data_IF_598059871358
#
_entry.id   IF_598059871358
#
_cell.length_a   1.000
_cell.length_b   1.000
_cell.length_c   1.000
_cell.angle_alpha   90.00
_cell.angle_beta   90.00
_cell.angle_gamma   90.00
#
_symmetry.space_group_name_H-M   'P 1'
#
loop_
_entity.id
_entity.type
_entity.pdbx_description
1 polymer ?
#
# COMPACT_ATOMS: atom_id res chain seq x y z
N UNK A 1 11.95 19.40 -27.90
CA UNK A 1 10.86 19.67 -27.22
C UNK A 1 9.59 18.74 -27.16
N UNK A 2 9.94 18.07 -26.45
CA UNK A 2 8.65 16.83 -26.11
C UNK A 2 8.76 16.72 -24.64
N UNK A 3 7.53 16.12 -24.12
CA UNK A 3 6.62 15.35 -22.80
C UNK A 3 7.94 15.57 -21.59
N UNK A 4 8.99 15.45 -22.12
CA UNK A 4 10.20 15.15 -21.74
C UNK A 4 11.34 16.18 -21.65
N UNK A 5 10.93 17.60 -21.40
CA UNK A 5 11.97 18.86 -21.67
C UNK A 5 12.12 18.98 -19.78
N UNK A 6 13.50 19.25 -19.97
CA UNK A 6 13.82 19.30 -18.40
C UNK A 6 13.40 20.44 -17.66
N UNK A 7 12.83 21.81 -18.65
CA UNK A 7 12.34 22.62 -17.92
C UNK A 7 11.17 22.41 -17.53
N UNK A 8 10.44 21.86 -17.54
CA UNK A 8 9.00 21.10 -17.17
C UNK A 8 8.76 20.47 -16.39
N UNK A 9 10.13 19.69 -15.93
CA UNK A 9 9.99 18.32 -14.65
C UNK A 9 11.04 18.57 -13.77
N UNK A 10 12.24 19.95 -14.17
CA UNK A 10 13.31 19.98 -12.67
C UNK A 10 13.17 21.60 -12.58
N UNK A 11 13.99 21.69 -11.41
CA UNK A 11 14.90 23.01 -11.25
C UNK A 11 15.26 24.00 -12.23
N UNK A 12 15.08 25.18 -12.63
CA UNK A 12 16.03 26.12 -13.57
C UNK A 12 17.83 25.23 -13.19
N UNK A 13 18.00 25.54 -14.38
CA UNK A 13 19.65 25.44 -14.54
C UNK A 13 20.09 23.87 -14.23
N UNK A 14 19.17 22.80 -14.30
CA UNK A 14 19.24 21.53 -13.91
C UNK A 14 18.85 20.63 -15.14
N UNK A 15 20.01 19.91 -16.04
CA UNK A 15 19.72 19.02 -16.95
C UNK A 15 19.47 17.50 -16.42
N UNK A 16 19.11 17.12 -17.87
CA UNK A 16 18.64 15.74 -17.31
C UNK A 16 20.09 14.40 -17.11
N UNK A 17 21.17 15.12 -17.71
CA UNK A 17 22.33 14.21 -17.02
C UNK A 17 22.96 14.63 -15.80
N UNK A 18 21.99 15.24 -15.20
CA UNK A 18 22.38 15.67 -13.78
C UNK A 18 21.78 14.99 -12.87
N UNK A 19 20.86 14.15 -13.23
CA UNK A 19 19.75 13.42 -12.66
C UNK A 19 20.62 11.80 -12.35
N UNK A 20 20.53 11.52 -11.70
CA UNK A 20 21.41 10.07 -11.14
C UNK A 20 20.52 8.60 -11.71
N UNK A 21 19.36 9.08 -11.40
CA UNK A 21 18.47 7.68 -11.81
C UNK A 21 17.86 7.77 -13.21
N UNK A 22 18.08 6.53 -13.92
CA UNK A 22 17.29 6.11 -14.93
C UNK A 22 16.04 6.06 -14.98
N UNK A 23 15.63 6.36 -16.18
CA UNK A 23 13.64 6.56 -15.91
C UNK A 23 13.40 5.09 -16.91
N UNK A 24 14.66 4.69 -17.16
CA UNK A 24 14.55 2.87 -18.41
C UNK A 24 14.24 1.94 -16.91
N UNK A 25 14.52 2.07 -15.45
CA UNK A 25 14.35 1.45 -14.69
C UNK A 25 12.81 0.92 -14.38
N UNK A 26 12.04 2.31 -14.99
CA UNK A 26 10.41 1.96 -14.54
C UNK A 26 10.00 1.22 -15.27
N UNK A 27 10.42 0.88 -16.54
CA UNK A 27 9.99 -0.05 -17.54
C UNK A 27 9.77 -1.72 -16.70
N UNK A 28 11.10 -1.98 -15.92
CA UNK A 28 11.16 -3.31 -15.54
C UNK A 28 9.99 -3.37 -14.40
N UNK A 29 9.48 -2.29 -14.14
CA UNK A 29 8.70 -2.31 -12.27
C UNK A 29 7.10 -3.22 -12.92
N UNK A 30 6.63 -3.40 -13.76
CA UNK A 30 5.49 -3.99 -14.42
C UNK A 30 5.45 -5.47 -14.70
N UNK A 31 6.87 -5.81 -14.88
CA UNK A 31 7.40 -7.05 -15.06
C UNK A 31 7.65 -7.93 -13.73
N UNK A 32 8.07 -6.93 -13.11
CA UNK A 32 8.56 -7.44 -11.72
C UNK A 32 7.07 -7.59 -11.06
N UNK A 33 6.18 -7.01 -11.44
CA UNK A 33 4.72 -6.89 -10.37
C UNK A 33 4.28 -7.99 -10.88
N UNK A 34 4.38 -8.50 -12.47
CA UNK A 34 3.91 -9.86 -12.64
C UNK A 34 4.53 -10.93 -11.87
N UNK A 35 5.76 -11.11 -11.84
CA UNK A 35 6.64 -11.44 -10.85
C UNK A 35 5.48 -11.77 -9.50
N UNK A 36 5.48 -10.49 -9.09
CA UNK A 36 5.06 -10.77 -7.87
C UNK A 36 3.71 -11.52 -7.80
N UNK A 37 2.84 -11.13 -8.24
CA UNK A 37 1.81 -11.90 -8.78
C UNK A 37 1.63 -13.28 -8.73
N UNK A 38 2.89 -13.94 -9.76
CA UNK A 38 2.98 -15.46 -10.10
C UNK A 38 3.16 -15.89 -8.33
N UNK A 39 3.69 -15.42 -7.55
CA UNK A 39 4.40 -15.91 -6.36
C UNK A 39 3.63 -15.77 -5.54
N UNK A 40 3.07 -14.10 -5.35
CA UNK A 40 1.63 -14.43 -4.54
C UNK A 40 0.50 -15.44 -4.34
N UNK A 41 -0.06 -15.54 -6.11
CA UNK A 41 -0.65 -17.38 -5.96
C UNK A 41 -0.35 -18.26 -5.81
N UNK A 42 1.30 -19.35 -5.37
CA UNK A 42 1.55 -20.22 -5.08
C UNK A 42 2.38 -19.49 -3.47
N UNK A 43 2.18 -18.51 -3.26
CA UNK A 43 2.37 -18.21 -1.48
C UNK A 43 1.18 -18.45 -0.87
N UNK A 44 0.06 -17.57 -1.38
CA UNK A 44 -1.24 -17.93 -0.79
C UNK A 44 -1.36 -19.41 -1.21
N UNK A 45 -1.48 -20.09 -1.57
CA UNK A 45 -1.91 -21.51 -2.25
C UNK A 45 -1.00 -22.24 -0.98
N UNK A 46 0.50 -22.12 -1.06
CA UNK A 46 0.89 -23.50 -0.03
C UNK A 46 1.63 -22.83 0.74
N UNK A 47 1.46 -21.22 1.39
CA UNK A 47 1.55 -20.79 2.73
C UNK A 47 0.04 -20.56 3.63
N UNK A 48 -0.49 -19.71 2.77
CA UNK A 48 -1.31 -18.74 3.27
C UNK A 48 -2.72 -20.10 3.97
N UNK A 49 -2.91 -21.29 2.91
CA UNK A 49 -3.83 -22.17 3.13
C UNK A 49 -3.50 -22.92 4.62
N UNK A 50 -2.30 -23.15 4.70
CA UNK A 50 -1.58 -23.79 5.92
C UNK A 50 -2.35 -23.36 7.06
N UNK A 51 -1.46 -21.44 7.20
CA UNK A 51 -1.96 -20.88 8.02
C UNK A 51 -3.58 -20.45 8.26
N UNK A 52 -4.39 -20.58 7.15
CA UNK A 52 -5.75 -20.77 7.44
C UNK A 52 -6.26 -21.46 8.27
N UNK A 53 -5.85 -22.90 7.89
CA UNK A 53 -6.21 -24.31 8.81
C UNK A 53 -5.56 -24.47 10.30
N UNK A 54 -4.67 -23.33 9.94
CA UNK A 54 -3.60 -23.40 11.52
C UNK A 54 -5.00 -22.71 12.72
N UNK A 55 -5.27 -21.69 11.98
CA UNK A 55 -6.30 -20.41 12.92
C UNK A 55 -7.87 -20.91 12.72
N UNK A 56 -8.33 -22.15 11.96
CA UNK A 56 -9.54 -22.65 11.95
C UNK A 56 -10.52 -22.00 10.94
N UNK A 57 -9.61 -21.30 9.92
CA UNK A 57 -10.21 -21.26 8.78
C UNK A 57 -10.93 -22.01 7.46
N UNK A 58 -9.93 -23.14 7.41
CA UNK A 58 -10.13 -24.05 6.78
C UNK A 58 -10.14 -25.22 7.35
N UNK A 59 -11.35 -26.23 7.37
CA UNK A 59 -11.30 -27.33 7.70
C UNK A 59 -10.86 -28.98 6.54
N UNK A 60 -10.97 -28.77 5.53
CA UNK A 60 -10.53 -29.73 4.89
C UNK A 60 -9.07 -30.27 4.39
N UNK A 61 -8.70 -31.18 4.28
CA UNK A 61 -7.18 -31.65 3.98
C UNK A 61 -6.32 -30.40 3.53
N UNK A 62 -5.73 -30.18 3.45
CA UNK A 62 -4.42 -29.50 2.97
C UNK A 62 -4.29 -29.14 1.42
N UNK A 63 -3.99 -30.83 1.34
CA UNK A 63 -3.81 -31.00 -0.52
C UNK A 63 -5.16 -30.27 -1.17
N UNK A 64 -6.18 -31.41 -0.51
CA UNK A 64 -7.48 -30.47 -1.37
C UNK A 64 -7.68 -29.16 -1.39
N UNK A 65 -7.33 -28.09 -0.48
CA UNK A 65 -7.82 -26.84 -0.76
C UNK A 65 -6.61 -26.37 -1.11
N UNK A 66 -5.36 -26.45 -1.28
CA UNK A 66 -4.72 -26.20 -2.15
C UNK A 66 -4.89 -26.81 -3.46
N UNK A 67 -5.15 -27.71 -4.35
CA UNK A 67 -5.37 -27.89 -5.46
C UNK A 67 -6.65 -27.27 -6.24
N UNK A 68 -7.35 -27.56 -4.88
CA UNK A 68 -8.86 -26.08 -5.21
C UNK A 68 -8.33 -24.90 -5.44
N UNK A 69 -7.71 -24.36 -4.64
CA UNK A 69 -7.22 -23.18 -4.97
C UNK A 69 -7.11 -22.50 -6.22
N UNK A 70 -6.06 -23.78 -6.69
CA UNK A 70 -4.86 -23.71 -7.99
C UNK A 70 -6.10 -23.57 -9.08
N UNK A 71 -7.02 -24.24 -8.93
CA UNK A 71 -8.07 -24.57 -9.95
C UNK A 71 -8.99 -23.59 -10.04
N UNK A 72 -8.77 -22.48 -9.20
CA UNK A 72 -10.03 -21.72 -9.36
C UNK A 72 -11.04 -21.71 -8.44
N UNK A 73 -11.40 -22.88 -7.16
CA UNK A 73 -11.84 -22.96 -6.59
C UNK A 73 -12.18 -21.99 -5.42
N UNK A 74 -11.53 -21.01 -5.38
CA UNK A 74 -11.86 -20.07 -4.48
C UNK A 74 -12.52 -19.03 -5.18
N UNK A 75 -13.26 -18.94 -5.59
CA UNK A 75 -14.28 -18.71 -5.85
C UNK A 75 -15.93 -18.94 -4.71
N UNK A 76 -16.09 -20.02 -4.49
CA UNK A 76 -16.59 -20.77 -3.89
C UNK A 76 -16.58 -20.35 -2.31
N UNK A 77 -15.08 -19.77 -1.80
CA UNK A 77 -15.09 -20.47 -0.63
C UNK A 77 -14.69 -18.94 -0.16
N UNK A 78 -15.47 -17.76 -0.46
CA UNK A 78 -14.95 -15.99 0.14
C UNK A 78 -14.44 -15.82 0.84
N UNK A 79 -14.45 -16.74 2.36
CA UNK A 79 -14.17 -16.22 3.88
C UNK A 79 -12.54 -16.59 3.35
N UNK A 80 -12.25 -18.33 3.14
CA UNK A 80 -11.05 -18.69 2.66
C UNK A 80 -10.08 -17.47 1.51
N UNK A 81 -10.76 -17.13 0.31
CA UNK A 81 -9.47 -16.04 -0.37
C UNK A 81 -9.86 -15.15 0.60
N UNK A 82 -10.75 -14.11 1.27
CA UNK A 82 -10.07 -13.20 2.22
C UNK A 82 -9.45 -13.00 3.05
N UNK A 83 -9.05 -14.12 3.24
CA UNK A 83 -7.98 -14.68 4.81
C UNK A 83 -6.98 -15.01 4.39
N UNK A 84 -6.37 -15.45 2.87
CA UNK A 84 -5.07 -15.60 2.17
C UNK A 84 -4.92 -14.41 1.38
N UNK A 85 -5.76 -13.56 0.79
CA UNK A 85 -5.24 -12.37 0.06
C UNK A 85 -4.62 -11.19 1.26
N UNK A 86 -5.52 -11.69 2.80
CA UNK A 86 -5.19 -10.27 3.88
C UNK A 86 -4.24 -10.99 4.22
N UNK A 87 -3.64 -12.08 4.33
CA UNK A 87 -2.23 -12.86 4.59
C UNK A 87 -0.95 -12.74 3.96
N UNK A 88 -1.43 -12.39 2.42
CA UNK A 88 -0.08 -12.21 1.48
C UNK A 88 0.23 -10.35 1.90
N UNK A 89 -0.75 -9.59 1.70
CA UNK A 89 -0.74 -8.40 2.07
C UNK A 89 -0.07 -8.10 3.46
N UNK A 90 -0.36 -8.88 4.29
CA UNK A 90 0.34 -8.70 5.61
C UNK A 90 1.85 -9.31 5.94
N UNK A 91 2.09 -10.31 4.94
CA UNK A 91 3.43 -10.43 4.73
C UNK A 91 4.04 -9.23 4.06
N UNK A 92 3.64 -9.11 2.98
CA UNK A 92 4.47 -8.69 1.79
C UNK A 92 4.68 -6.39 2.56
N UNK A 93 3.65 -6.42 3.31
CA UNK A 93 3.65 -4.84 3.98
C UNK A 93 4.70 -5.27 5.34
N UNK A 94 4.82 -6.23 6.15
CA UNK A 94 6.04 -6.55 6.77
C UNK A 94 7.06 -6.46 6.30
N UNK A 95 7.64 -7.65 5.55
CA UNK A 95 8.93 -7.06 4.37
C UNK A 95 9.17 -6.42 3.99
N UNK A 96 8.37 -5.24 3.41
CA UNK A 96 9.10 -4.42 2.49
C UNK A 96 9.32 -3.16 3.87
N UNK A 97 8.32 -3.14 5.19
CA UNK A 97 8.51 -2.18 6.24
C UNK A 97 9.67 -2.67 6.53
N UNK A 98 10.22 -3.98 6.83
CA UNK A 98 11.54 -4.04 7.86
C UNK A 98 12.56 -3.89 6.97
N UNK A 99 12.37 -4.04 5.34
CA UNK A 99 13.51 -3.46 4.31
C UNK A 99 13.16 -1.98 3.87
N UNK A 100 12.10 -1.14 4.26
CA UNK A 100 12.56 0.43 4.52
C UNK A 100 13.40 0.49 5.38
N UNK A 101 12.94 0.00 6.43
CA UNK A 101 13.70 0.48 7.84
C UNK A 101 15.46 0.23 7.66
N UNK A 102 15.55 -1.26 6.97
CA UNK A 102 17.04 -1.51 6.77
C UNK A 102 17.90 -0.42 5.57
N UNK A 103 16.86 -0.20 4.32
CA UNK A 103 17.31 0.68 3.90
C UNK A 103 17.80 2.52 3.99
N UNK A 104 16.79 2.43 5.27
CA UNK A 104 17.13 3.82 6.08
C UNK A 104 18.15 3.94 7.01
N UNK A 105 18.83 2.99 7.35
CA UNK A 105 19.72 2.90 8.46
C UNK A 105 20.38 4.04 8.86
N UNK A 106 20.69 4.30 7.27
CA UNK A 106 22.35 5.31 7.31
C UNK A 106 21.48 6.73 6.54
N UNK A 107 19.94 6.64 6.40
CA UNK A 107 19.17 8.04 5.59
C UNK A 107 19.21 9.55 6.64
N UNK A 108 19.74 9.96 6.64
CA UNK A 108 19.92 11.59 7.32
C UNK A 108 18.54 12.20 7.15
N UNK A 109 17.94 11.99 6.49
CA UNK A 109 16.83 12.42 6.70
C UNK A 109 15.62 11.94 6.78
N UNK A 110 15.74 10.43 7.35
CA UNK A 110 14.97 10.54 8.32
C UNK A 110 14.56 11.18 9.63
N UNK A 111 15.96 12.06 10.39
CA UNK A 111 15.36 12.88 11.43
C UNK A 111 15.29 13.82 10.89
N UNK A 112 15.75 14.00 9.79
CA UNK A 112 15.39 15.82 9.88
C UNK A 112 15.00 15.85 7.94
N UNK A 113 13.58 15.96 7.99
CA UNK A 113 13.24 15.72 6.66
C UNK A 113 13.95 17.30 5.46
N UNK A 114 14.44 18.32 5.75
CA UNK A 114 15.36 18.96 5.22
C UNK A 114 16.15 18.49 4.27
N UNK A 115 16.94 17.70 4.39
CA UNK A 115 18.00 16.93 3.96
C UNK A 115 17.61 16.22 2.65
N UNK A 116 15.82 15.68 3.05
CA UNK A 116 15.00 15.51 1.56
C UNK A 116 15.52 16.44 0.31
N UNK A 117 15.71 17.92 0.68
CA UNK A 117 15.85 18.99 -0.01
C UNK A 117 17.21 19.47 -0.29
N UNK A 118 17.83 19.50 0.84
CA UNK A 118 19.51 20.02 0.39
C UNK A 118 19.69 19.20 -0.31
N UNK A 119 20.59 19.89 -1.46
CA UNK A 119 21.10 19.58 -2.57
C UNK A 119 20.51 18.77 -3.94
N UNK A 120 19.01 18.42 -3.56
CA UNK A 120 18.07 18.29 -4.54
C UNK A 120 18.47 19.01 -6.07
N UNK A 121 18.04 18.26 -7.09
CA UNK A 121 17.86 17.09 -7.86
C UNK A 121 18.94 16.16 -7.66
N UNK A 122 19.95 16.62 -7.06
CA UNK A 122 21.67 15.20 -7.32
C UNK A 122 22.28 14.43 -6.12
N UNK A 123 20.86 14.37 -5.53
CA UNK A 123 21.18 12.60 -4.61
C UNK A 123 21.15 11.65 -5.24
N UNK A 124 22.39 11.02 -4.87
CA UNK A 124 22.59 9.57 -5.49
C UNK A 124 21.51 8.64 -4.37
N UNK A 125 20.97 7.85 -4.50
CA UNK A 125 20.08 6.94 -3.97
C UNK A 125 21.39 5.59 -3.69
N UNK A 126 21.52 5.15 -2.22
CA UNK A 126 22.12 3.41 -2.52
C UNK A 126 21.54 2.54 -3.23
N UNK A 127 22.31 1.58 -3.42
CA UNK A 127 21.54 0.12 -4.17
C UNK A 127 20.51 0.13 -3.12
N UNK A 128 21.18 -0.09 -1.81
CA UNK A 128 19.39 -0.41 -1.05
C UNK A 128 18.32 0.49 -1.49
N UNK A 129 18.41 1.72 -0.80
CA UNK A 129 16.75 2.47 -0.96
C UNK A 129 16.10 2.34 -2.63
N UNK A 130 17.49 2.08 -4.06
CA UNK A 130 16.58 1.60 -5.28
C UNK A 130 15.95 0.48 -5.21
N UNK A 131 16.77 -0.21 -4.79
CA UNK A 131 16.16 -1.60 -4.84
C UNK A 131 14.01 -1.80 -4.06
N UNK A 132 15.32 -0.71 -2.47
CA UNK A 132 13.68 -0.88 -1.71
C UNK A 132 12.37 -0.09 -2.45
N UNK A 133 12.86 0.89 -3.30
CA UNK A 133 12.06 1.91 -4.09
C UNK A 133 11.19 0.91 -4.67
N UNK A 134 12.25 0.29 -6.11
CA UNK A 134 11.54 -0.83 -7.04
C UNK A 134 10.57 -1.76 -6.85
N UNK A 135 10.92 -2.58 -5.38
CA UNK A 135 9.72 -3.17 -5.07
C UNK A 135 8.76 -2.91 -4.19
N UNK A 136 8.93 -1.64 -3.99
CA UNK A 136 7.73 -1.04 -3.23
C UNK A 136 6.57 -0.45 -4.53
N UNK A 137 7.24 -0.04 -5.82
CA UNK A 137 6.21 -0.09 -6.52
C UNK A 137 5.80 -0.89 -7.46
N UNK A 138 6.48 -2.14 -7.08
CA UNK A 138 6.30 -3.41 -7.89
C UNK A 138 5.04 -3.99 -6.90
N UNK A 139 5.31 -3.68 -5.93
CA UNK A 139 3.92 -4.18 -4.96
C UNK A 139 2.92 -3.54 -5.37
N UNK A 140 3.05 -2.06 -5.22
CA UNK A 140 1.62 -1.07 -5.76
C UNK A 140 0.99 -1.47 -7.07
N UNK A 141 2.29 -1.99 -8.54
CA UNK A 141 1.77 -2.15 -9.65
C UNK A 141 0.95 -4.06 -9.27
N UNK A 142 1.55 -4.69 -8.35
CA UNK A 142 0.80 -5.87 -8.26
C UNK A 142 -0.24 -5.77 -7.94
N UNK A 143 -0.86 -5.14 -6.40
CA UNK A 143 -1.51 -5.07 -5.84
C UNK A 143 -3.02 -4.41 -6.94
N UNK A 144 -2.41 -3.29 -7.84
CA UNK A 144 -3.25 -2.76 -8.83
C UNK A 144 -3.80 -3.70 -9.79
N UNK A 145 -3.51 -5.09 -10.16
CA UNK A 145 -3.79 -5.52 -11.15
C UNK A 145 -4.29 -6.36 -10.95
N UNK A 146 -3.81 -6.84 -10.02
CA UNK A 146 -4.81 -8.16 -9.06
C UNK A 146 -6.00 -7.97 -8.19
N UNK A 147 -6.11 -6.40 -8.20
CA UNK A 147 -7.72 -6.07 -7.98
C UNK A 147 -9.02 -6.18 -8.91
N UNK A 148 -8.30 -6.86 -9.72
CA UNK A 148 -8.90 -7.49 -11.15
C UNK A 148 -9.97 -8.80 -10.15
N UNK A 149 -9.61 -9.64 -9.59
CA UNK A 149 -9.56 -10.91 -9.52
C UNK A 149 -10.07 -11.16 -7.95
N UNK A 150 -9.52 -10.18 -7.16
CA UNK A 150 -9.72 -10.21 -5.49
C UNK A 150 -11.08 -9.46 -5.70
N UNK A 151 -11.40 -9.94 -4.40
CA UNK A 151 -12.76 -9.53 -3.98
C UNK A 151 -13.41 -8.33 -3.77
N UNK A 152 -14.07 -7.95 -4.45
CA UNK A 152 -14.70 -6.42 -4.86
C UNK A 152 -15.28 -6.06 -3.19
N UNK A 153 -14.96 -4.56 -2.93
CA UNK A 153 -15.75 -4.29 -1.62
C UNK A 153 -15.99 -3.02 -1.43
N UNK A 154 -16.75 -2.23 -0.82
CA UNK A 154 -17.65 -0.77 -0.83
C UNK A 154 -16.55 0.19 -1.10
N UNK A 155 -15.48 0.18 -1.31
CA UNK A 155 -14.35 0.86 -1.47
C UNK A 155 -13.29 1.09 -2.21
N UNK A 156 -13.81 -0.17 -3.28
CA UNK A 156 -13.01 -0.45 -4.48
C UNK A 156 -12.40 0.44 -5.52
N UNK A 157 -13.66 1.76 -6.00
CA UNK A 157 -12.96 2.50 -6.83
C UNK A 157 -11.99 3.29 -6.44
N UNK A 158 -12.42 3.87 -5.04
CA UNK A 158 -11.49 4.79 -4.17
C UNK A 158 -10.40 4.25 -3.76
N UNK A 159 -10.08 2.91 -3.83
CA UNK A 159 -8.74 2.00 -3.58
C UNK A 159 -8.12 2.02 -4.95
N UNK A 160 -8.95 2.07 -6.04
CA UNK A 160 -7.74 1.73 -7.42
C UNK A 160 -7.41 3.31 -8.10
N UNK A 161 -8.59 4.65 -7.13
CA UNK A 161 -7.65 5.86 -7.29
C UNK A 161 -6.32 5.95 -6.30
N UNK A 162 -6.46 5.91 -5.39
CA UNK A 162 -5.58 5.55 -4.50
C UNK A 162 -4.23 4.54 -5.15
N UNK A 163 -4.33 3.32 -5.66
CA UNK A 163 -3.20 2.76 -6.23
C UNK A 163 -3.07 3.45 -7.07
N UNK A 164 -3.95 3.93 -8.44
CA UNK A 164 -3.20 4.78 -9.76
C UNK A 164 -2.39 6.22 -8.98
N UNK A 165 -2.73 6.61 -8.17
CA UNK A 165 -1.70 7.91 -7.46
C UNK A 165 -0.41 7.75 -6.61
N UNK A 166 -0.73 6.77 -6.21
CA UNK A 166 0.62 6.42 -5.31
C UNK A 166 1.52 5.76 -6.45
N UNK A 167 0.94 5.12 -7.54
CA UNK A 167 1.60 5.07 -8.38
C UNK A 167 2.71 6.17 -9.64
N UNK A 168 1.43 6.70 -10.01
CA UNK A 168 1.72 8.28 -10.45
C UNK A 168 2.90 9.31 -9.56
N UNK A 169 2.78 9.10 -8.21
CA UNK A 169 3.73 9.74 -7.56
C UNK A 169 5.24 9.33 -7.46
N UNK A 170 4.67 7.73 -7.15
CA UNK A 170 6.55 7.10 -7.16
C UNK A 170 6.96 7.10 -8.30
N UNK A 171 6.05 6.92 -9.42
CA UNK A 171 7.36 7.14 -10.79
C UNK A 171 7.33 8.60 -11.03
N UNK A 172 6.70 9.41 -10.97
CA UNK A 172 7.33 11.40 -11.08
C UNK A 172 8.29 11.26 -10.16
N UNK A 173 8.50 10.82 -8.65
CA UNK A 173 9.62 11.01 -7.59
C UNK A 173 10.94 10.25 -8.30
N UNK A 174 10.50 9.17 -8.85
CA UNK A 174 11.66 8.72 -9.24
C UNK A 174 12.30 9.39 -10.23
N UNK A 175 11.51 9.63 -11.05
CA UNK A 175 11.99 10.69 -12.81
C UNK A 175 12.93 12.05 -12.56
N UNK A 176 11.96 12.45 -11.10
CA UNK A 176 12.83 13.74 -10.67
C UNK A 176 14.09 13.62 -9.60
N UNK A 177 14.02 12.63 -9.47
CA UNK A 177 14.80 12.03 -8.03
C UNK A 177 14.22 12.80 -7.04
N UNK A 178 13.11 12.43 -6.32
CA UNK A 178 11.89 13.02 -5.12
C UNK A 178 12.50 11.48 -4.36
N UNK A 179 13.09 10.97 -4.59
CA UNK A 179 13.19 9.43 -3.82
C UNK A 179 13.49 9.74 -2.17
N UNK A 180 13.88 10.70 -1.76
CA UNK A 180 14.24 10.68 -0.23
C UNK A 180 12.96 11.13 0.26
N UNK A 181 12.13 12.20 -0.15
CA UNK A 181 10.85 12.45 0.43
C UNK A 181 9.66 10.93 0.87
N UNK A 182 10.27 10.52 -0.60
CA UNK A 182 9.21 9.46 -1.14
C UNK A 182 9.55 8.25 -0.29
N UNK A 183 10.68 8.07 -0.02
CA UNK A 183 11.33 6.73 1.15
C UNK A 183 10.14 7.14 2.97
N UNK A 184 9.94 8.04 2.98
CA UNK A 184 9.34 8.23 4.73
C UNK A 184 7.76 8.61 4.05
N UNK A 185 7.58 8.81 3.13
CA UNK A 185 6.14 8.37 2.84
C UNK A 185 5.98 6.69 2.70
N UNK A 186 6.60 6.12 2.29
CA UNK A 186 6.42 4.72 2.03
C UNK A 186 6.50 3.72 3.62
N UNK A 187 7.14 4.13 4.06
CA UNK A 187 7.86 3.60 5.58
C UNK A 187 6.65 4.16 6.72
N UNK A 188 6.13 5.53 6.42
CA UNK A 188 5.01 5.63 7.03
C UNK A 188 3.68 5.39 7.01
N UNK A 189 3.25 4.83 5.73
CA UNK A 189 2.19 4.33 5.43
C UNK A 189 2.51 3.30 5.61
N UNK A 190 3.49 2.22 5.11
CA UNK A 190 3.56 0.39 5.23
C UNK A 190 2.66 0.04 6.67
N UNK A 191 3.53 0.99 8.02
CA UNK A 191 2.98 0.54 9.24
C UNK A 191 2.26 0.05 10.13
N UNK A 192 1.06 1.09 9.11
CA UNK A 192 -0.14 1.17 9.68
C UNK A 192 -1.19 -0.15 8.81
N UNK A 193 -0.56 -0.11 7.54
CA UNK A 193 -1.08 -1.01 6.39
C UNK A 193 -0.85 -2.92 7.13
N UNK A 194 0.20 -2.53 8.03
CA UNK A 194 0.38 -4.25 8.29
C UNK A 194 -0.45 -3.97 9.54
N UNK A 195 -0.60 -3.28 10.16
CA UNK A 195 -1.74 -3.51 11.31
C UNK A 195 -3.17 -3.61 10.86
N UNK A 196 -3.49 -2.77 9.87
CA UNK A 196 -4.73 -3.25 9.03
C UNK A 196 -4.84 -4.61 8.55
N UNK A 197 -4.00 -5.07 8.40
CA UNK A 197 -4.25 -6.30 7.51
C UNK A 197 -4.46 -7.41 8.56
N UNK A 198 -3.21 -7.81 9.74
CA UNK A 198 -3.17 -8.23 11.10
C UNK A 198 -4.88 -7.89 11.49
N UNK A 199 -5.28 -7.36 12.06
CA UNK A 199 -6.69 -6.32 12.53
C UNK A 199 -8.17 -7.99 12.14
N UNK A 200 -7.67 -8.16 10.48
CA UNK A 200 -8.36 -8.26 10.11
C UNK A 200 -8.77 -10.12 9.86
N UNK A 201 -6.96 -10.44 9.65
CA UNK A 201 -6.70 -11.57 9.37
C UNK A 201 -7.27 -12.43 11.25
N UNK A 202 -7.25 -11.75 11.99
CA UNK A 202 -7.98 -11.79 13.80
C UNK A 202 -9.09 -11.76 13.66
N UNK A 203 -9.95 -11.19 13.08
CA UNK A 203 -11.80 -11.31 12.86
C UNK A 203 -11.71 -12.52 12.98
N UNK A 204 -12.16 -13.82 11.99
CA UNK A 204 -12.71 -14.57 11.94
C UNK A 204 -12.28 -15.80 12.48
N UNK A 205 -10.99 -16.09 13.03
CA UNK A 205 -10.41 -17.07 13.86
C UNK A 205 -11.18 -17.43 15.48
N UNK A 206 -11.87 -18.69 15.55
CA UNK A 206 -12.26 -19.06 16.79
C UNK A 206 -11.28 -18.82 18.07
N UNK A 207 -9.93 -18.77 17.99
CA UNK A 207 -8.94 -18.35 18.95
C UNK A 207 -8.50 -16.88 19.31
N UNK A 208 -8.34 -16.48 17.60
CA UNK A 208 -7.99 -14.87 17.42
C UNK A 208 -9.28 -13.87 17.07
N UNK A 209 -10.18 -13.83 17.51
CA UNK A 209 -11.22 -13.03 17.39
C UNK A 209 -11.04 -12.14 18.51
N UNK A 210 -11.05 -12.97 19.23
CA UNK A 210 -10.46 -11.94 21.06
C UNK A 210 -9.32 -11.00 20.69
N UNK A 211 -8.71 -11.00 20.18
CA UNK A 211 -7.46 -10.09 19.71
C UNK A 211 -7.87 -9.19 18.77
N UNK A 212 -8.58 -9.62 17.93
CA UNK A 212 -8.97 -8.16 16.80
C UNK A 212 -9.37 -6.84 17.04
N UNK A 213 -9.73 -6.67 18.31
CA UNK A 213 -10.41 -5.28 18.21
C UNK A 213 -8.89 -4.86 19.36
N UNK A 214 -8.48 -5.46 19.86
CA UNK A 214 -6.96 -4.51 20.35
C UNK A 214 -6.06 -4.25 19.18
N UNK A 215 -6.10 -5.32 18.23
CA UNK A 215 -4.98 -5.10 17.23
C UNK A 215 -6.00 -3.88 16.33
N UNK A 216 -7.12 -4.26 16.04
CA UNK A 216 -7.33 -2.61 15.56
C UNK A 216 -7.53 -1.06 16.31
N UNK A 217 -7.49 -1.09 17.36
CA UNK A 217 -7.36 -0.15 18.20
C UNK A 217 -5.98 0.58 18.31
N UNK A 218 -4.41 -0.66 18.10
CA UNK A 218 -3.67 -0.37 17.88
C UNK A 218 -3.22 0.13 16.17
N UNK A 219 -3.86 -0.47 15.58
CA UNK A 219 -3.86 0.17 13.78
C UNK A 219 -4.65 1.55 14.19
N UNK A 220 -5.45 1.87 14.69
CA UNK A 220 -6.70 3.63 14.54
C UNK A 220 -5.05 4.93 14.78
N UNK A 221 -4.83 4.08 16.10
CA UNK A 221 -3.73 5.33 16.84
C UNK A 221 -2.33 5.27 16.09
N UNK A 222 -1.84 4.34 15.44
CA UNK A 222 -0.62 4.24 14.50
C UNK A 222 -1.36 4.82 13.14
N UNK A 223 -1.97 4.68 12.69
CA UNK A 223 -3.10 5.62 10.89
C UNK A 223 -3.42 7.12 11.79
N UNK A 224 -3.61 7.46 12.65
CA UNK A 224 -3.61 8.62 13.27
C UNK A 224 -2.66 9.43 13.26
N UNK A 225 -1.02 8.54 13.63
CA UNK A 225 -0.04 9.35 13.83
C UNK A 225 0.81 9.19 12.78
N UNK A 226 0.57 8.70 12.05
CA UNK A 226 1.37 8.43 10.57
C UNK A 226 0.67 9.30 9.32
N UNK A 227 -0.73 9.11 9.02
CA UNK A 227 -1.53 9.79 8.25
C UNK A 227 -2.03 11.38 8.26
N UNK A 228 -2.56 11.30 9.27
CA UNK A 228 -3.03 12.45 10.19
C UNK A 228 -2.12 13.54 10.89
N UNK A 229 -0.84 13.04 11.34
CA UNK A 229 -0.33 13.56 11.78
C UNK A 229 1.28 14.35 10.90
N UNK A 230 2.03 13.02 11.11
CA UNK A 230 3.16 13.14 10.74
C UNK A 230 3.10 13.41 8.75
N UNK A 231 2.41 13.10 7.97
CA UNK A 231 2.06 13.49 6.46
C UNK A 231 1.98 14.90 6.37
N UNK A 232 0.94 15.16 6.75
CA UNK A 232 0.58 16.80 6.77
C UNK A 232 1.36 17.64 7.62
N UNK A 233 1.97 17.36 8.89
CA UNK A 233 2.87 18.24 9.52
C UNK A 233 4.57 18.13 9.35
N UNK A 234 4.70 17.07 8.45
CA UNK A 234 6.36 16.66 8.49
C UNK A 234 6.24 17.07 6.78
N UNK A 235 5.29 15.68 5.84
CA UNK A 235 5.70 15.82 4.80
C UNK A 235 5.38 16.94 4.00
N UNK A 236 4.13 17.64 3.96
CA UNK A 236 3.36 18.21 3.18
C UNK A 236 3.80 19.97 3.65
N UNK A 237 4.21 20.02 4.72
CA UNK A 237 4.43 21.24 5.60
C UNK A 237 6.34 21.07 4.60
N UNK A 238 7.02 20.17 4.57
CA UNK A 238 8.10 20.42 3.73
C UNK A 238 8.27 20.86 2.71
N UNK A 239 7.06 20.05 1.91
CA UNK A 239 7.00 20.27 0.51
C UNK A 239 6.98 21.34 0.39
N UNK A 240 5.93 22.40 1.29
CA UNK A 240 5.01 23.37 1.04
C UNK A 240 6.72 24.67 0.83
N UNK A 241 6.97 24.48 2.74
CA UNK A 241 7.93 25.74 2.83
C UNK A 241 9.31 25.09 2.74
N UNK A 242 10.17 24.30 2.89
CA UNK A 242 11.63 23.90 3.48
C UNK A 242 11.99 23.37 1.30
N UNK A 243 11.09 22.90 0.80
CA UNK A 243 11.72 22.81 -0.80
C UNK A 243 11.69 23.69 -1.49
N UNK A 244 9.80 25.08 -1.43
CA UNK A 244 10.79 26.15 -1.59
C UNK A 244 11.69 26.83 -1.33
N UNK A 245 12.30 27.00 0.06
CA UNK A 245 13.10 27.42 0.29
C UNK A 245 14.84 27.15 -0.05
N UNK A 246 14.41 26.23 0.23
CA UNK A 246 15.95 25.38 -0.21
C UNK A 246 15.93 24.51 -1.82
N UNK A 247 15.55 24.81 -2.87
CA UNK A 247 15.67 24.23 -3.66
C UNK A 247 15.59 25.17 -4.81
N UNK A 248 14.51 26.15 -4.54
CA UNK A 248 14.23 26.77 -5.66
C UNK A 248 13.58 28.42 -5.45
N UNK A 249 14.18 29.55 -4.30
CA UNK A 249 13.40 30.54 -3.57
C UNK A 249 12.13 31.18 -3.90
N UNK A 250 12.74 31.24 -5.22
CA UNK A 250 11.36 32.22 -6.19
C UNK A 250 10.31 31.20 -6.81
N UNK A 251 10.20 30.26 -6.35
CA UNK A 251 8.99 29.73 -7.01
C UNK A 251 8.02 29.54 -6.02
N UNK A 252 6.88 30.09 -6.65
CA UNK A 252 5.38 29.95 -6.37
C UNK A 252 4.78 28.38 -6.39
N UNK A 253 4.21 28.04 -5.24
CA UNK A 253 3.83 26.88 -5.92
C UNK A 253 2.17 27.05 -6.17
N UNK A 254 1.79 28.38 -6.45
CA UNK A 254 0.92 28.68 -6.76
C UNK A 254 0.39 29.69 -7.65
N UNK A 255 1.65 30.18 -7.98
CA UNK A 255 2.20 30.56 -9.61
C UNK A 255 1.40 29.64 -10.74
N UNK A 256 0.66 29.19 -11.25
CA UNK A 256 0.43 28.11 -12.36
C UNK A 256 1.24 27.69 -13.23
N UNK A 257 1.46 29.16 -14.14
CA UNK A 257 2.33 29.37 -15.18
C UNK A 257 4.02 29.06 -15.17
N UNK A 258 4.12 29.05 -14.07
CA UNK A 258 5.81 29.57 -13.79
C UNK A 258 6.01 27.89 -13.62
N UNK A 259 7.32 27.69 -14.39
CA UNK A 259 8.09 26.66 -14.53
C UNK A 259 9.47 26.44 -13.44
N UNK A 260 9.30 24.43 -13.54
CA UNK A 260 8.81 23.52 -13.77
C UNK A 260 7.36 22.99 -13.20
N UNK A 261 6.67 22.44 -13.93
CA UNK A 261 5.35 22.22 -13.46
C UNK A 261 5.16 20.98 -12.85
N UNK A 262 6.00 20.38 -13.24
CA UNK A 262 5.62 18.70 -12.34
C UNK A 262 6.11 18.70 -10.54
N UNK A 263 6.93 19.38 -9.64
CA UNK A 263 6.88 19.51 -8.62
C UNK A 263 5.87 20.00 -8.00
N UNK A 264 4.69 21.09 -8.62
CA UNK A 264 3.55 21.52 -8.40
C UNK A 264 2.43 20.29 -8.56
N UNK A 265 2.48 19.88 -10.19
CA UNK A 265 1.52 18.52 -9.98
C UNK A 265 1.97 17.40 -9.05
N UNK A 266 2.97 17.34 -8.23
CA UNK A 266 3.17 16.31 -7.06
C UNK A 266 2.70 15.99 -5.59
N UNK A 267 2.85 17.79 -5.78
CA UNK A 267 2.78 18.44 -4.80
C UNK A 267 0.78 18.45 -4.07
N UNK A 268 -0.01 18.70 -5.65
CA UNK A 268 -1.51 18.60 -5.68
C UNK A 268 -2.04 16.98 -5.28
N UNK A 269 -0.98 16.22 -6.20
CA UNK A 269 -1.60 14.68 -6.07
C UNK A 269 -0.86 14.39 -4.43
N UNK A 270 -0.10 15.12 -3.81
CA UNK A 270 -0.07 14.92 -1.97
C UNK A 270 -0.92 15.39 -1.57
N UNK A 271 -1.82 16.21 -1.85
CA UNK A 271 -2.83 16.82 -1.36
C UNK A 271 -3.83 15.91 -1.73
N UNK A 272 -4.06 15.65 -2.84
CA UNK A 272 -5.52 14.79 -3.31
C UNK A 272 -4.79 13.41 -2.22
N UNK A 273 -4.15 12.79 -2.31
CA UNK A 273 -3.50 11.83 -1.22
C UNK A 273 -4.21 12.21 0.52
N UNK A 274 -4.00 13.48 0.58
CA UNK A 274 -4.32 13.55 2.36
C UNK A 274 -5.71 14.08 2.16
N UNK A 275 -6.55 14.30 1.03
CA UNK A 275 -7.60 13.69 1.32
C UNK A 275 -8.38 12.57 1.38
N UNK A 276 -7.91 11.28 0.70
CA UNK A 276 -7.83 10.53 0.88
C UNK A 276 -8.04 9.73 2.08
N UNK A 277 -6.93 10.55 2.56
CA UNK A 277 -6.50 9.63 4.30
C UNK A 277 -7.55 10.27 4.93
N UNK A 278 -8.23 11.16 4.93
CA UNK A 278 -9.00 12.52 5.51
C UNK A 278 -10.64 11.56 5.29
N UNK A 279 -10.75 10.80 4.30
CA UNK A 279 -11.56 10.02 3.86
C UNK A 279 -11.73 8.76 4.54
N UNK A 280 -10.44 7.96 4.97
CA UNK A 280 -10.65 6.61 5.23
C UNK A 280 -10.77 7.12 7.02
N UNK A 281 -9.91 8.08 7.34
CA UNK A 281 -10.39 8.51 8.71
C UNK A 281 -11.54 8.41 9.13
N UNK A 282 -12.43 8.90 8.79
CA UNK A 282 -13.95 8.63 8.66
C UNK A 282 -14.31 7.74 8.72
N UNK A 283 -14.21 6.63 8.18
CA UNK A 283 -14.59 5.59 7.84
C UNK A 283 -14.29 4.72 9.02
N UNK A 284 -12.73 5.12 9.69
CA UNK A 284 -12.20 4.44 10.56
C UNK A 284 -13.17 4.59 11.92
N UNK A 285 -13.20 5.92 12.25
CA UNK A 285 -13.97 6.81 12.79
C UNK A 285 -15.61 6.11 13.39
N UNK A 286 -16.24 5.88 11.99
CA UNK A 286 -17.41 5.09 12.12
C UNK A 286 -17.11 4.07 12.58
N UNK A 287 -16.01 3.15 12.23
CA UNK A 287 -16.09 1.80 12.52
C UNK A 287 -16.09 1.33 14.13
N UNK A 288 -15.02 2.78 14.84
CA UNK A 288 -15.27 2.29 15.87
C UNK A 288 -16.50 2.96 17.08
N UNK A 289 -17.18 3.66 15.94
CA UNK A 289 -18.15 4.52 16.83
C UNK A 289 -19.46 2.87 16.83
N UNK A 290 -19.38 2.53 15.81
CA UNK A 290 -20.22 1.23 15.77
C UNK A 290 -19.73 0.16 16.86
N UNK A 291 -18.03 -0.21 17.09
CA UNK A 291 -18.08 -0.82 17.66
C UNK A 291 -18.36 -0.75 19.32
N UNK A 292 -18.47 0.62 19.73
CA UNK A 292 -18.86 0.87 21.09
C UNK A 292 -19.95 0.96 21.12
N UNK A 293 -21.11 1.16 20.29
CA UNK A 293 -22.41 0.77 20.36
C UNK A 293 -23.18 -0.48 20.57
N UNK A 294 -22.39 -1.11 19.78
CA UNK A 294 -23.22 -2.06 19.04
C UNK A 294 -22.38 -3.68 20.01
N UNK A 295 -21.23 -3.27 20.26
CA UNK A 295 -20.30 -4.27 20.85
C UNK A 295 -19.48 -5.09 20.07
N UNK A 296 -20.24 -4.81 18.53
CA UNK A 296 -19.50 -6.06 17.53
C UNK A 296 -18.34 -4.72 16.51
N UNK A 297 -17.38 -5.49 16.26
CA UNK A 297 -16.05 -4.96 15.37
C UNK A 297 -16.85 -5.43 13.42
N UNK A 298 -17.67 -5.29 13.40
CA UNK A 298 -18.07 -5.22 11.66
C UNK A 298 -16.82 -4.24 11.37
N UNK A 299 -15.95 -4.73 9.93
CA UNK A 299 -15.80 -3.77 9.10
C UNK A 299 -17.02 -3.49 7.95
N UNK A 300 -17.57 -1.79 8.62
CA UNK A 300 -18.39 -1.10 7.41
C UNK A 300 -17.91 -1.25 5.73
N UNK A 301 -16.79 -1.64 5.52
CA UNK A 301 -16.08 -1.60 3.90
C UNK A 301 -16.77 -3.02 3.50
N UNK A 302 -17.12 -4.34 4.20
CA UNK A 302 -17.00 -5.64 3.88
C UNK A 302 -19.02 -5.43 3.90
N UNK A 303 -18.90 -6.74 2.32
CA UNK A 303 -20.43 -6.93 2.39
C UNK A 303 -21.44 -7.38 2.95
N UNK A 304 -22.73 -7.39 3.92
CA UNK A 304 -23.02 -8.31 4.52
C UNK A 304 -23.54 -9.81 4.21
N UNK A 305 -22.91 -10.22 3.19
CA UNK A 305 -23.56 -11.07 2.51
C UNK A 305 -22.39 -12.76 2.94
N UNK A 306 -21.58 -12.09 3.65
CA UNK A 306 -20.23 -12.95 4.12
C UNK A 306 -20.59 -13.71 4.99
N UNK A 307 -21.62 -13.90 5.97
CA UNK A 307 -22.23 -14.89 6.97
C UNK A 307 -23.16 -16.12 6.50
N UNK A 308 -23.19 -16.05 5.18
CA UNK A 308 -23.83 -16.53 4.61
C UNK A 308 -23.65 -18.46 3.97
N UNK A 309 -22.34 -18.22 4.03
CA UNK A 309 -21.09 -19.32 3.07
C UNK A 309 -20.66 -20.57 4.01
N UNK A 310 -21.40 -20.72 5.53
CA UNK A 310 -21.13 -21.35 6.13
C UNK A 310 -22.46 -22.37 6.00
N UNK A 311 -23.96 -22.21 5.19
CA UNK A 311 -24.51 -23.04 5.26
C UNK A 311 -24.68 -23.92 3.49
N UNK A 312 -24.10 -23.47 2.96
CA UNK A 312 -24.40 -24.15 1.60
C UNK A 312 -22.90 -25.14 1.03
N UNK A 313 -22.30 -25.82 1.85
CA UNK A 313 -21.62 -27.49 1.20
C UNK A 313 -22.26 -28.27 2.16
N UNK A 314 -23.52 -28.91 2.10
CA UNK A 314 -24.07 -30.24 1.88
C UNK A 314 -23.28 -31.20 1.06
N UNK A 315 -21.84 -31.67 1.37
CA UNK A 315 -22.18 -32.88 0.14
C UNK A 315 -22.91 -33.89 0.49
N UNK A 316 -23.29 -34.21 -0.87
CA UNK A 316 -24.50 -35.41 -1.09
C UNK A 316 -23.67 -36.62 -0.43
N UNK A 317 -24.16 -37.66 0.07
CA UNK A 317 -23.64 -38.39 0.70
C UNK A 317 -23.25 -39.24 -0.34
N UNK A 318 -22.44 -39.83 -0.81
CA UNK A 318 -22.26 -40.83 -1.47
C UNK A 318 -23.10 -42.35 -1.89
N UNK A 319 -24.17 -41.82 -2.88
CA UNK A 319 -24.65 -42.94 -2.98
C UNK A 319 -24.23 -43.72 -4.45
N UNK A 320 -23.48 -44.73 -4.44
CA UNK A 320 -23.40 -45.59 -5.47
C UNK A 320 -23.50 -47.00 -4.78
N UNK A 321 -24.74 -47.12 -4.77
CA UNK A 321 -25.75 -48.02 -6.39
C UNK A 321 -24.39 -49.17 -6.50
N UNK A 322 -24.86 -50.76 -6.02
CA UNK A 322 -26.43 -51.39 -6.42
C UNK A 322 -26.22 -52.41 -5.42
#
# INVERSE_FOLDING_TARGET
>A
MGILDAELWLPRDVQWSQIPNQVSELFYVPILAIMIIICRIFYEAFIGIIFARLLGYEKNSWLYSVKNYLFFGFITNRRLKKFVECFFRASAYLFLFLFGCYALTDAIWVHDVKYCWIDYPRHNPTKRIRLYYIFQMALYWSLLLSSIIDIRRNDFWIHILHHSLTLCLLSMSWIINSIRVGTLILVSHDVSDILLELSKLLRYGPRTAKYAPIVFILFSFCWVITRLIYFPFVILRSALFDAANLVQPDYSLFDIFQRPYVPRIMFYLLLLLMALNIYWTNLILRVIITVIRIGNSKDIREDDDDEEDDNVVNIPAHKKVQ
#
